data_IF_084150070692
#
_entry.id   IF_084150070692
#
_cell.length_a   1.000
_cell.length_b   1.000
_cell.length_c   1.000
_cell.angle_alpha   90.00
_cell.angle_beta   90.00
_cell.angle_gamma   90.00
#
_symmetry.space_group_name_H-M   'P 1'
#
loop_
_entity.id
_entity.type
_entity.pdbx_description
1 polymer ?
#
# COMPACT_ATOMS: atom_id res chain seq x y z
N UNK A 1 -10.07 2.14 31.67
CA UNK A 1 -10.27 3.65 30.71
C UNK A 1 -9.90 3.73 29.56
N UNK A 2 -10.59 3.85 28.83
CA UNK A 2 -10.65 4.33 27.24
C UNK A 2 -9.07 5.02 27.46
N UNK A 3 -8.15 4.27 25.83
CA UNK A 3 -7.28 5.07 25.81
C UNK A 3 -7.40 6.35 25.16
N UNK A 4 -6.30 7.35 25.95
CA UNK A 4 -5.95 8.58 24.92
C UNK A 4 -5.82 8.38 23.56
N UNK A 5 -4.71 7.76 23.62
CA UNK A 5 -3.26 7.73 21.98
C UNK A 5 -3.86 6.42 21.57
N UNK A 6 -3.83 5.93 20.05
CA UNK A 6 -3.96 4.96 19.65
C UNK A 6 -2.44 4.33 19.43
N UNK A 7 -2.53 3.06 19.28
CA UNK A 7 -1.14 2.18 18.55
C UNK A 7 -0.19 3.45 17.76
N UNK A 8 1.13 2.93 18.44
CA UNK A 8 2.08 3.37 17.34
C UNK A 8 2.10 2.52 15.56
N UNK A 9 2.50 2.93 14.93
CA UNK A 9 2.87 2.69 13.76
C UNK A 9 3.58 1.37 13.78
N UNK A 10 4.75 1.48 14.50
CA UNK A 10 5.33 -0.11 14.87
C UNK A 10 4.60 -1.06 15.60
N UNK A 11 3.67 -0.55 16.70
CA UNK A 11 3.01 -1.47 17.17
C UNK A 11 1.87 -2.01 16.25
N UNK A 12 1.48 -1.52 15.40
CA UNK A 12 0.52 -1.69 14.21
C UNK A 12 1.56 -2.85 13.23
N UNK A 13 2.37 -2.55 12.63
CA UNK A 13 3.42 -3.36 11.98
C UNK A 13 3.62 -4.50 13.12
N UNK A 14 4.09 -4.56 13.87
CA UNK A 14 4.72 -6.08 14.66
C UNK A 14 2.99 -6.95 14.65
N UNK A 15 2.18 -5.86 14.50
CA UNK A 15 1.26 -7.01 14.70
C UNK A 15 1.01 -8.19 13.67
N UNK A 16 0.75 -9.35 14.13
CA UNK A 16 0.86 -10.47 13.49
C UNK A 16 -0.47 -10.82 11.82
N UNK A 17 -1.82 -10.34 12.55
CA UNK A 17 -3.19 -10.25 11.59
C UNK A 17 -2.71 -8.84 10.59
N UNK A 18 -2.11 -7.93 11.00
CA UNK A 18 -2.05 -6.71 10.09
C UNK A 18 -0.63 -7.20 8.72
N UNK A 19 0.08 -7.76 9.52
CA UNK A 19 1.06 -8.24 8.72
C UNK A 19 0.55 -9.38 7.58
N UNK A 20 0.15 -10.33 7.77
CA UNK A 20 -1.28 -11.37 7.15
C UNK A 20 -1.78 -10.09 5.92
N UNK A 21 -2.45 -9.21 6.87
CA UNK A 21 -3.59 -8.11 5.49
C UNK A 21 -2.72 -7.37 4.28
N UNK A 22 -1.73 -7.47 5.64
CA UNK A 22 -0.25 -6.64 4.45
C UNK A 22 0.08 -8.03 3.19
N UNK A 23 0.60 -8.84 3.06
CA UNK A 23 0.44 -9.57 2.41
C UNK A 23 -0.64 -9.90 1.65
N UNK A 24 -1.90 -9.91 2.23
CA UNK A 24 -3.37 -10.67 1.32
C UNK A 24 -3.33 -9.13 0.16
N UNK A 25 -3.32 -8.07 0.85
CA UNK A 25 -2.91 -6.81 0.07
C UNK A 25 -1.89 -6.83 -1.25
N UNK A 26 -0.88 -7.38 -0.92
CA UNK A 26 0.28 -7.79 -1.88
C UNK A 26 -0.20 -8.68 -2.90
N UNK A 27 -0.51 -9.77 -2.67
CA UNK A 27 -1.05 -10.81 -3.35
C UNK A 27 -2.27 -10.43 -4.16
N UNK A 28 -3.35 -9.46 -4.03
CA UNK A 28 -3.93 -9.56 -4.39
C UNK A 28 -4.10 -8.39 -5.58
N UNK A 29 -2.68 -7.49 -5.12
CA UNK A 29 -2.36 -6.59 -6.27
C UNK A 29 -1.99 -7.04 -7.47
N UNK A 30 -1.61 -8.46 -7.37
CA UNK A 30 -1.42 -9.13 -8.91
C UNK A 30 -1.88 -10.76 -9.29
N UNK A 31 -3.29 -9.66 -10.02
CA UNK A 31 -4.68 -10.82 -10.40
C UNK A 31 -4.25 -11.41 -11.08
N UNK A 32 -2.97 -11.27 -12.45
CA UNK A 32 -2.60 -12.00 -13.27
C UNK A 32 -1.01 -11.47 -13.41
N UNK A 33 -0.27 -12.29 -14.57
CA UNK A 33 0.95 -11.74 -14.57
C UNK A 33 1.31 -10.28 -15.54
N UNK A 34 -0.04 -10.20 -16.52
CA UNK A 34 -0.41 -9.44 -17.07
C UNK A 34 -0.96 -7.85 -16.30
N UNK A 35 -1.40 -8.11 -15.44
CA UNK A 35 -2.06 -6.88 -14.72
C UNK A 35 -1.81 -6.72 -13.29
N UNK A 36 -1.68 -5.33 -12.95
CA UNK A 36 -1.12 -4.77 -11.35
C UNK A 36 -1.90 -3.45 -10.67
N UNK A 37 -2.15 -3.77 -9.37
CA UNK A 37 -3.52 -2.48 -8.94
C UNK A 37 -2.98 -2.18 -7.65
N UNK A 38 -3.17 -0.83 -6.92
CA UNK A 38 -3.16 -0.81 -5.82
C UNK A 38 -3.98 -1.79 -4.65
N UNK A 39 -4.04 -2.32 -3.65
CA UNK A 39 -4.86 -3.20 -2.82
C UNK A 39 -4.45 -2.51 -1.33
N UNK A 40 -5.75 -2.62 -0.88
CA UNK A 40 -5.33 -2.37 0.77
C UNK A 40 -6.93 -1.45 1.40
N UNK A 41 -6.77 -1.05 2.65
CA UNK A 41 -7.62 -0.03 2.97
C UNK A 41 -7.46 0.30 4.48
N UNK A 42 -8.46 0.19 5.44
CA UNK A 42 -8.83 0.69 7.14
C UNK A 42 -7.88 -0.47 8.07
N UNK A 43 -7.24 0.13 9.20
CA UNK A 43 -7.11 -0.67 9.94
C UNK A 43 -7.45 0.06 11.48
N UNK A 44 -8.32 -0.90 11.93
CA UNK A 44 -9.35 -0.27 13.32
C UNK A 44 -8.52 -1.39 14.81
N UNK A 45 -8.84 -0.04 15.51
CA UNK A 45 -8.06 -0.65 16.90
C UNK A 45 -9.44 -0.93 17.83
N UNK A 46 -9.71 -1.57 18.67
CA UNK A 46 -10.65 -1.99 19.84
C UNK A 46 -9.93 -2.56 21.39
N UNK A 47 -10.46 -2.37 21.87
CA UNK A 47 -9.44 -2.17 23.96
C UNK A 47 -8.51 -0.89 24.04
N UNK A 48 -8.40 -1.39 25.29
CA UNK A 48 -6.96 -0.84 25.63
C UNK A 48 -5.80 -1.19 25.37
N UNK A 49 -4.19 -0.52 25.96
CA UNK A 49 -3.04 -0.67 24.99
C UNK A 49 -2.70 -1.87 25.59
N UNK A 50 -2.94 -2.34 26.40
CA UNK A 50 -2.42 -3.70 27.02
C UNK A 50 -3.42 -5.03 26.39
N UNK A 51 -4.30 -4.27 25.75
CA UNK A 51 -5.57 -5.75 25.12
C UNK A 51 -5.87 -5.58 23.95
N UNK A 52 -5.14 -4.46 23.03
CA UNK A 52 -5.46 -3.98 21.89
C UNK A 52 -5.86 -5.21 20.91
N UNK A 53 -6.76 -4.91 20.40
CA UNK A 53 -7.17 -6.05 18.72
C UNK A 53 -6.74 -5.19 17.42
N UNK A 54 -6.78 -5.54 16.79
CA UNK A 54 -6.28 -5.04 15.75
C UNK A 54 -7.10 -5.58 14.11
N UNK A 55 -7.73 -5.13 13.63
CA UNK A 55 -8.46 -5.77 12.43
C UNK A 55 -8.20 -4.39 11.05
N UNK A 56 -8.74 -5.47 10.02
CA UNK A 56 -8.76 -4.41 8.79
C UNK A 56 -10.13 -4.31 8.13
N UNK A 57 -10.23 -3.45 7.15
CA UNK A 57 -11.31 -3.72 6.36
C UNK A 57 -10.59 -2.99 5.15
N UNK A 58 -10.96 -3.85 4.17
CA UNK A 58 -10.89 -2.98 2.22
C UNK A 58 -11.47 -2.05 2.46
N UNK A 59 -10.28 -1.04 1.06
CA UNK A 59 -10.94 0.34 0.48
C UNK A 59 -11.80 -0.77 -0.47
N UNK A 60 -12.72 0.37 -1.14
CA UNK A 60 -13.71 0.18 -2.28
C UNK A 60 -12.30 0.21 -3.28
N UNK A 61 -12.24 -0.38 -4.33
CA UNK A 61 -11.33 -0.17 -5.17
C UNK A 61 -12.02 1.15 -6.11
N UNK A 62 -10.91 2.05 -6.35
CA UNK A 62 -11.16 3.09 -7.19
C UNK A 62 -11.79 2.96 -8.67
N UNK A 63 -12.02 4.13 -9.44
CA UNK A 63 -12.33 3.56 -10.82
C UNK A 63 -11.31 2.74 -11.80
N UNK A 64 -11.79 1.23 -12.42
CA UNK A 64 -11.63 0.53 -13.05
C UNK A 64 -11.35 0.55 -14.25
N UNK A 65 -11.72 1.52 -14.72
CA UNK A 65 -11.97 0.81 -16.90
C UNK A 65 -10.85 1.69 -17.18
N UNK A 66 -9.36 1.31 -16.59
CA UNK A 66 -7.98 2.10 -17.31
C UNK A 66 -6.60 1.29 -17.10
N UNK A 67 -6.69 0.07 -16.96
CA UNK A 67 -5.45 -0.92 -17.24
C UNK A 67 -6.36 -2.16 -17.50
N UNK A 68 -5.68 -2.19 -19.19
CA UNK A 68 -5.40 -3.33 -20.23
C UNK A 68 -3.59 -4.08 -20.23
N UNK A 69 -2.62 -3.49 -19.48
CA UNK A 69 -1.67 -3.81 -19.65
C UNK A 69 -0.96 -3.62 -18.11
N UNK A 70 0.47 -4.07 -18.07
CA UNK A 70 1.34 -4.00 -16.64
C UNK A 70 1.91 -3.06 -17.11
N UNK A 71 1.83 -1.86 -17.76
CA UNK A 71 2.52 -0.82 -18.40
C UNK A 71 1.51 0.07 -18.21
N UNK A 72 1.08 0.93 -17.32
CA UNK A 72 0.58 2.42 -17.28
C UNK A 72 -0.71 2.31 -16.38
N UNK A 73 -1.06 3.86 -16.24
CA UNK A 73 -1.62 4.05 -14.36
C UNK A 73 -2.31 3.22 -13.61
N UNK A 74 -1.48 3.21 -12.29
CA UNK A 74 -1.94 2.93 -11.37
C UNK A 74 -3.21 3.35 -10.64
N UNK A 75 -3.79 1.49 -10.65
CA UNK A 75 -5.48 2.03 -10.27
C UNK A 75 -5.43 2.07 -8.87
N UNK A 76 -5.87 3.34 -8.44
CA UNK A 76 -5.85 3.47 -7.01
C UNK A 76 -6.84 3.37 -6.26
N UNK A 77 -6.76 2.92 -5.02
CA UNK A 77 -7.77 2.92 -4.14
C UNK A 77 -8.56 3.89 -3.22
N UNK A 78 -9.80 4.09 -2.91
CA UNK A 78 -10.47 5.20 -2.64
C UNK A 78 -10.09 5.05 -0.62
N UNK A 79 -9.52 5.95 -0.83
CA UNK A 79 -9.12 6.14 1.19
C UNK A 79 -9.61 7.22 2.19
N UNK A 80 -10.63 8.13 1.12
CA UNK A 80 -10.92 9.14 1.77
C UNK A 80 -12.24 8.66 2.92
N UNK A 81 -13.18 7.91 2.46
CA UNK A 81 -14.09 7.30 3.15
C UNK A 81 -14.12 5.85 3.97
N UNK A 82 -13.09 5.78 4.83
CA UNK A 82 -13.71 4.90 6.04
C UNK A 82 -14.72 4.78 6.33
N UNK A 83 -14.90 3.13 6.25
CA UNK A 83 -16.46 2.51 6.47
C UNK A 83 -16.29 2.70 8.43
N UNK A 84 -17.74 2.79 9.11
CA UNK A 84 -18.17 2.88 10.17
C UNK A 84 -18.06 1.12 10.78
N UNK A 85 -17.40 1.03 11.45
CA UNK A 85 -17.27 -0.42 12.33
C UNK A 85 -17.50 -0.04 13.80
N UNK A 86 -18.59 -0.53 14.29
CA UNK A 86 -19.44 -0.37 16.12
C UNK A 86 -18.21 -0.62 16.88
N UNK A 87 -17.94 -0.31 17.68
CA UNK A 87 -17.03 -0.67 18.83
C UNK A 87 -15.54 -0.42 18.33
N UNK A 88 -15.54 -0.14 17.05
CA UNK A 88 -13.71 -0.05 16.61
C UNK A 88 -13.48 1.35 16.47
N UNK A 89 -12.50 1.92 16.48
CA UNK A 89 -11.48 2.96 16.36
C UNK A 89 -10.63 2.86 15.23
N UNK A 90 -10.94 3.94 14.08
CA UNK A 90 -9.86 3.49 12.73
C UNK A 90 -8.65 4.26 13.75
N UNK A 91 -7.36 3.28 13.10
CA UNK A 91 -6.12 4.16 13.51
C UNK A 91 -4.75 4.43 12.34
N UNK A 92 -5.73 3.85 11.42
CA UNK A 92 -4.47 4.05 10.56
C UNK A 92 -4.87 3.64 8.76
N UNK A 93 -4.96 3.74 7.83
CA UNK A 93 -4.63 3.18 6.62
C UNK A 93 -3.64 2.54 6.07
N UNK A 94 -3.78 1.87 4.74
CA UNK A 94 -2.42 0.82 4.36
C UNK A 94 -3.10 0.74 2.74
N UNK A 95 -1.84 0.73 1.96
CA UNK A 95 -2.35 0.50 0.54
C UNK A 95 -0.72 -0.04 -0.16
N UNK A 96 -1.17 -0.89 -1.52
CA UNK A 96 0.07 -1.18 -1.70
C UNK A 96 0.60 -0.31 -2.96
N UNK A 97 2.12 -0.44 -3.14
CA UNK A 97 2.35 0.42 -4.60
C UNK A 97 3.29 -0.99 -5.79
N UNK A 98 2.60 -1.57 -6.27
CA UNK A 98 3.19 -2.50 -7.22
C UNK A 98 4.00 -2.70 -7.95
N UNK A 99 4.22 -1.48 -8.43
CA UNK A 99 4.84 -1.27 -10.00
C UNK A 99 6.16 -0.29 -9.63
N UNK A 100 7.15 -1.59 -10.18
CA UNK A 100 8.39 -1.16 -10.04
C UNK A 100 9.24 -0.64 -10.49
N UNK A 101 9.95 -0.12 -9.51
CA UNK A 101 10.92 0.94 -10.11
C UNK A 101 11.59 1.16 -11.08
N UNK A 102 12.17 -0.42 -11.61
CA UNK A 102 13.24 -0.52 -12.41
C UNK A 102 12.77 -0.36 -14.39
N UNK A 103 13.49 0.01 -14.90
CA UNK A 103 12.91 0.27 -16.80
C UNK A 103 12.24 -1.12 -16.90
N UNK A 104 11.52 -0.98 -17.91
CA UNK A 104 11.03 -0.14 -18.51
C UNK A 104 9.70 0.29 -17.58
N UNK A 105 9.28 -0.25 -16.29
CA UNK A 105 7.97 0.60 -16.21
C UNK A 105 8.04 1.98 -15.35
N UNK A 106 9.70 2.39 -14.63
CA UNK A 106 9.88 3.22 -13.70
C UNK A 106 8.73 3.72 -12.63
N UNK A 107 7.91 2.57 -12.14
CA UNK A 107 7.45 2.65 -10.88
C UNK A 107 7.40 3.27 -9.45
N UNK A 108 6.99 3.92 -9.26
CA UNK A 108 7.69 4.70 -7.37
C UNK A 108 6.87 4.07 -6.67
N UNK A 109 7.74 2.75 -5.53
CA UNK A 109 7.59 2.24 -4.57
C UNK A 109 7.02 2.45 -3.34
N UNK A 110 7.43 3.86 -3.54
CA UNK A 110 7.19 4.98 -2.27
C UNK A 110 6.43 6.10 -1.70
N UNK A 111 5.45 6.47 -1.00
CA UNK A 111 4.28 7.11 -1.07
C UNK A 111 4.54 8.27 -2.21
N UNK A 112 3.45 8.34 -2.58
CA UNK A 112 3.30 9.50 -3.17
C UNK A 112 3.32 11.10 -2.50
N UNK A 113 3.67 12.25 -2.96
CA UNK A 113 3.49 13.76 -2.45
C UNK A 113 1.71 13.46 -2.20
N UNK A 114 0.69 12.93 -3.22
CA UNK A 114 -0.65 12.96 -2.81
C UNK A 114 -1.10 12.26 -1.49
N UNK A 115 -0.08 11.42 -1.47
CA UNK A 115 -0.40 10.12 -0.10
C UNK A 115 0.27 11.04 1.47
N UNK A 116 1.25 12.01 1.23
CA UNK A 116 1.56 12.59 2.14
C UNK A 116 0.72 13.78 2.21
N UNK A 117 -0.10 14.44 1.25
CA UNK A 117 -1.50 15.43 1.50
C UNK A 117 -2.15 15.02 1.94
N UNK A 118 -3.04 13.62 1.66
CA UNK A 118 -3.94 13.00 2.59
C UNK A 118 -3.50 12.82 4.04
N UNK A 119 -2.16 12.02 4.70
CA UNK A 119 -1.60 12.28 5.78
C UNK A 119 -1.81 12.94 6.57
N UNK A 120 -2.00 14.29 5.88
CA UNK A 120 -1.81 15.30 7.23
C UNK A 120 -3.26 15.82 7.20
N UNK A 121 -4.74 15.33 6.61
CA UNK A 121 -6.13 15.44 6.07
C UNK A 121 -6.48 14.07 7.38
N UNK A 122 -5.68 13.23 7.22
CA UNK A 122 -6.35 11.89 7.91
C UNK A 122 -5.69 11.71 9.29
N UNK A 123 -4.68 12.42 9.91
CA UNK A 123 -4.23 11.83 11.50
C UNK A 123 -4.21 11.14 11.97
N UNK A 124 -3.93 10.22 10.91
CA UNK A 124 -3.15 8.86 11.68
C UNK A 124 -2.50 8.15 10.73
N UNK A 125 -1.20 7.26 11.29
CA UNK A 125 -0.41 6.70 10.37
C UNK A 125 -1.38 5.69 8.67
N UNK A 126 0.11 6.23 7.92
CA UNK A 126 -0.28 5.78 6.77
C UNK A 126 0.89 4.41 6.31
N UNK A 127 0.58 3.42 5.66
CA UNK A 127 1.36 2.43 5.05
C UNK A 127 1.20 2.21 3.69
N UNK A 128 2.40 2.25 3.17
CA UNK A 128 2.93 2.06 1.85
C UNK A 128 3.40 0.46 1.76
N UNK A 129 2.74 -0.66 1.46
CA UNK A 129 3.24 -1.82 1.03
C UNK A 129 4.51 -1.74 -0.78
N UNK A 130 5.69 -1.64 -0.60
CA UNK A 130 6.11 -1.63 -2.20
C UNK A 130 7.44 -2.94 -1.91
N UNK A 131 7.61 -2.55 -3.65
CA UNK A 131 8.96 -3.38 -3.93
C UNK A 131 10.35 -3.55 -3.08
N UNK A 132 10.52 -2.08 -2.21
CA UNK A 132 11.20 -1.75 -1.60
C UNK A 132 11.63 -1.81 -0.18
N UNK A 133 10.02 -2.23 0.53
CA UNK A 133 9.73 -2.56 1.93
C UNK A 133 8.28 -2.05 2.21
N UNK A 134 8.10 -1.53 3.95
CA UNK A 134 7.11 -1.45 4.17
C UNK A 134 7.42 -0.12 4.59
N UNK A 135 6.72 0.92 4.21
CA UNK A 135 6.87 2.25 4.51
C UNK A 135 5.79 2.47 5.40
N UNK A 136 5.75 3.51 6.27
CA UNK A 136 5.03 4.46 7.07
C UNK A 136 5.67 5.39 6.43
N UNK A 137 4.37 6.51 6.63
CA UNK A 137 4.08 7.60 6.53
C UNK A 137 2.95 8.44 7.15
N UNK A 138 2.96 9.94 7.65
CA UNK A 138 1.72 10.37 8.44
C UNK A 138 2.57 10.74 9.81
N UNK A 139 1.42 10.91 10.89
CA UNK A 139 1.63 10.58 12.35
C UNK A 139 1.50 9.49 12.75
N UNK A 140 2.70 9.58 13.70
CA UNK A 140 3.29 8.02 14.29
C UNK A 140 2.42 7.64 14.67
N UNK A 141 0.79 7.71 15.26
CA UNK A 141 0.02 6.77 16.22
C UNK A 141 -0.86 8.29 15.69
N UNK A 142 -2.74 7.36 15.85
CA UNK A 142 -4.05 8.12 16.20
C UNK A 142 -4.22 9.38 17.88
N UNK A 143 -3.82 10.71 17.73
CA UNK A 143 -3.76 11.49 19.14
C UNK A 143 -4.98 10.69 19.81
N UNK A 144 -6.04 10.08 19.76
CA UNK A 144 -7.70 10.52 20.10
C UNK A 144 -8.41 9.36 19.79
N UNK A 145 -8.59 8.31 20.70
CA UNK A 145 -9.09 7.06 19.95
C UNK A 145 -10.99 7.41 20.81
N UNK A 146 -11.05 8.46 21.36
CA UNK A 146 -12.74 8.14 22.19
C UNK A 146 -13.30 9.06 20.92
N UNK A 147 -13.01 9.70 20.07
CA UNK A 147 -13.58 9.52 18.33
C UNK A 147 -13.19 8.87 17.69
N UNK A 148 -14.17 6.98 17.39
CA UNK A 148 -14.28 6.50 17.27
C UNK A 148 -14.40 6.31 15.34
N UNK A 149 -15.03 7.11 14.88
CA UNK A 149 -15.57 7.30 13.31
C UNK A 149 -14.73 8.26 12.82
N UNK A 150 -14.74 7.03 11.70
CA UNK A 150 -13.53 8.10 10.52
C UNK A 150 -12.28 8.43 11.18
N UNK A 151 -11.67 9.41 10.30
CA UNK A 151 -10.35 10.23 10.31
C UNK A 151 -10.71 11.41 11.79
N UNK A 152 -9.47 11.39 12.45
CA UNK A 152 -9.52 12.54 13.39
C UNK A 152 -10.06 13.89 12.99
N UNK A 153 -10.14 14.98 13.47
CA UNK A 153 -10.27 16.32 13.46
C UNK A 153 -9.15 16.92 12.46
N UNK A 154 -8.99 17.63 11.36
CA UNK A 154 -7.73 17.96 10.91
C UNK A 154 -7.00 19.06 11.76
N UNK A 155 -6.02 19.15 11.89
CA UNK A 155 -5.80 20.48 12.33
C UNK A 155 -5.89 21.77 11.92
N UNK A 156 -6.01 22.92 12.83
CA UNK A 156 -6.17 24.31 12.14
C UNK A 156 -5.21 24.50 11.36
N UNK A 157 -3.64 24.33 11.48
CA UNK A 157 -3.07 24.74 10.51
C UNK A 157 -2.07 23.85 9.84
N UNK A 158 -2.14 24.01 8.66
CA UNK A 158 -1.36 22.92 8.09
C UNK A 158 0.21 22.98 8.71
N UNK A 159 0.24 21.58 8.89
CA UNK A 159 1.95 22.21 9.15
C UNK A 159 2.45 21.77 7.73
N UNK A 160 3.40 22.55 7.66
CA UNK A 160 3.87 22.79 6.59
C UNK A 160 5.06 22.20 6.30
N UNK A 161 5.61 21.03 6.69
CA UNK A 161 6.11 20.09 6.47
C UNK A 161 5.43 18.30 5.93
N UNK A 162 6.57 18.01 4.83
CA UNK A 162 5.77 16.96 4.29
C UNK A 162 6.53 15.95 5.19
N UNK A 163 5.01 14.94 5.46
CA UNK A 163 5.47 13.75 6.72
C UNK A 163 6.99 12.91 6.01
N UNK A 164 7.97 12.38 6.96
CA UNK A 164 9.19 12.12 6.53
C UNK A 164 8.64 10.84 6.43
N UNK A 165 8.72 9.85 5.25
CA UNK A 165 8.71 8.53 5.26
C UNK A 165 9.48 7.96 6.16
N UNK A 166 9.16 6.75 6.32
CA UNK A 166 10.06 5.88 7.30
C UNK A 166 10.00 4.43 6.70
N UNK A 167 11.32 3.54 6.81
CA UNK A 167 10.98 2.16 6.69
C UNK A 167 11.35 1.68 7.91
N UNK A 168 9.93 0.69 7.84
CA UNK A 168 9.23 0.14 9.21
C UNK A 168 9.81 -1.57 8.72
N UNK A 169 9.97 -1.78 7.36
CA UNK A 169 9.53 -3.27 7.33
C UNK A 169 10.44 -3.63 5.98
N UNK A 170 11.06 -4.97 5.80
CA UNK A 170 11.04 -5.97 4.42
C UNK A 170 9.91 -5.91 3.86
N UNK A 171 10.40 -5.98 2.66
CA UNK A 171 9.38 -6.27 1.36
C UNK A 171 8.28 -7.25 1.96
N UNK A 172 6.97 -7.10 1.44
CA UNK A 172 6.08 -8.65 1.30
C UNK A 172 6.80 -10.04 0.69
N UNK A 173 6.45 -11.04 0.74
CA UNK A 173 6.88 -12.16 0.10
C UNK A 173 6.69 -12.17 -1.29
N UNK A 174 6.79 -12.71 -2.36
CA UNK A 174 6.85 -13.10 -3.07
C UNK A 174 5.36 -13.30 -3.97
N UNK A 175 3.97 -12.37 -4.25
CA UNK A 175 2.84 -13.00 -4.82
C UNK A 175 3.38 -13.54 -5.96
N UNK A 176 1.44 -14.37 -6.36
CA UNK A 176 1.57 -15.64 -6.98
C UNK A 176 1.74 -15.30 -8.33
N UNK A 177 1.34 -14.07 -8.94
CA UNK A 177 1.30 -13.49 -10.26
C UNK A 177 2.45 -12.39 -10.37
N UNK A 178 3.25 -11.77 -8.95
CA UNK A 178 4.42 -11.13 -9.02
C UNK A 178 5.40 -11.50 -10.32
N UNK A 179 5.48 -11.08 -11.29
CA UNK A 179 6.69 -11.23 -12.51
C UNK A 179 7.31 -9.99 -12.05
N UNK A 180 8.35 -9.92 -11.37
CA UNK A 180 9.14 -9.26 -10.56
C UNK A 180 9.58 -8.83 -11.86
N UNK A 181 10.36 -7.37 -13.00
CA UNK A 181 10.25 -6.94 -13.87
C UNK A 181 12.06 -6.82 -14.08
N UNK A 182 12.51 -7.95 -12.95
CA UNK A 182 13.85 -8.36 -13.70
C UNK A 182 13.87 -9.83 -14.04
N UNK A 183 13.18 -9.83 -14.00
CA UNK A 183 12.56 -11.44 -15.32
C UNK A 183 11.77 -11.07 -16.42
N UNK A 184 11.05 -9.63 -16.35
CA UNK A 184 10.42 -9.76 -17.76
C UNK A 184 11.28 -8.81 -18.81
N UNK A 185 12.09 -8.39 -18.25
CA UNK A 185 13.87 -7.82 -18.88
C UNK A 185 14.16 -9.22 -19.61
N UNK A 186 14.86 -9.63 -18.83
CA UNK A 186 15.46 -11.60 -19.26
C UNK A 186 14.16 -11.90 -19.85
N UNK A 187 13.05 -11.79 -20.18
CA UNK A 187 12.15 -12.87 -20.98
C UNK A 187 12.15 -12.05 -21.95
N UNK A 188 11.80 -10.60 -22.02
CA UNK A 188 11.66 -9.64 -23.11
C UNK A 188 13.22 -9.83 -24.28
N UNK A 189 14.05 -10.03 -23.41
CA UNK A 189 15.72 -9.62 -23.83
C UNK A 189 15.97 -11.55 -24.70
N UNK A 190 15.63 -12.41 -24.14
CA UNK A 190 15.27 -13.97 -24.92
C UNK A 190 14.07 -13.95 -25.89
N UNK A 191 13.03 -13.11 -26.03
CA UNK A 191 12.37 -12.99 -27.14
C UNK A 191 12.91 -12.52 -28.12
N UNK A 192 13.43 -11.23 -27.68
CA UNK A 192 13.94 -10.57 -29.11
C UNK A 192 14.81 -11.21 -29.75
N UNK A 193 16.18 -12.14 -28.69
CA UNK A 193 17.05 -12.76 -28.99
C UNK A 193 16.25 -13.92 -30.36
N UNK A 194 15.49 -14.76 -29.58
CA UNK A 194 14.76 -16.18 -30.11
C UNK A 194 13.98 -15.48 -32.03
N UNK A 195 13.48 -14.34 -32.18
CA UNK A 195 13.08 -13.79 -33.00
C UNK A 195 13.89 -14.11 -33.85
N UNK A 196 15.30 -12.98 -33.77
CA UNK A 196 16.24 -12.78 -34.52
C UNK A 196 16.71 -13.58 -35.02
N UNK A 197 16.76 -15.21 -34.27
CA UNK A 197 17.38 -16.69 -34.72
C UNK A 197 16.52 -16.94 -35.73
N UNK A 198 15.24 -16.54 -35.39
CA UNK A 198 14.62 -17.45 -36.09
C UNK A 198 14.53 -16.90 -37.65
N UNK A 199 14.52 -16.11 -37.77
CA UNK A 199 14.62 -15.08 -38.94
C UNK A 199 16.03 -14.94 -39.81
N UNK A 200 16.92 -15.20 -39.53
CA UNK A 200 18.85 -15.16 -39.87
C UNK A 200 18.87 -16.55 -40.66
N UNK A 201 18.10 -17.15 -40.59
CA UNK A 201 18.42 -19.01 -41.25
C UNK A 201 17.92 -18.83 -42.81
N UNK A 202 17.02 -17.67 -43.20
CA UNK A 202 16.47 -17.64 -44.64
C UNK A 202 16.95 -17.51 -45.93
N UNK A 203 18.66 -17.19 -45.86
CA UNK A 203 19.36 -16.26 -46.67
C UNK A 203 20.80 -16.90 -47.16
N UNK A 204 20.91 -18.34 -47.64
CA UNK A 204 21.46 -18.70 -48.57
C UNK A 204 21.05 -19.82 -49.65
#
# INVERSE_FOLDING_TARGET
>A
MAMEEGPTARDIYNDRDIRNAFQDAWDRSFPNRENCWEQGGYIYGQGERSTLKLTTREATPGDQDSQTHPVGRAMAIDLSNPPRVPGWTLVANFHTHPLSPNPPINGNPNPSDNDLLNAWDRQVPGFVIGRGGIITYGVNQRDDMRTPEGYPPRPAHPQGGRYNPKDIGRPPNDAPNDVNPRFFAEAQEKAELADDQAHGEGSE
#
